data_IF_547238265883
#
_entry.id   IF_547238265883
#
_cell.length_a   1.000
_cell.length_b   1.000
_cell.length_c   1.000
_cell.angle_alpha   90.00
_cell.angle_beta   90.00
_cell.angle_gamma   90.00
#
_symmetry.space_group_name_H-M   'P 1'
#
loop_
_entity.id
_entity.type
_entity.pdbx_description
1 polymer ?
#
# COMPACT_ATOMS: atom_id res chain seq x y z
N UNK A 1 -56.28 39.98 10.13
CA UNK A 1 -56.57 38.66 9.50
C UNK A 1 -55.37 39.43 7.87
N UNK A 2 -54.16 39.45 7.69
CA UNK A 2 -52.90 38.34 8.18
C UNK A 2 -52.01 38.98 7.35
N UNK A 3 -50.57 39.26 7.99
CA UNK A 3 -48.95 39.35 8.13
C UNK A 3 -48.57 39.21 6.72
N UNK A 4 -47.23 40.88 6.59
CA UNK A 4 -46.69 40.90 5.39
C UNK A 4 -45.69 40.05 5.44
N UNK A 5 -45.01 39.34 4.18
CA UNK A 5 -43.81 38.87 3.64
C UNK A 5 -42.73 39.42 4.26
N UNK A 6 -41.97 38.62 5.30
CA UNK A 6 -40.69 38.88 5.38
C UNK A 6 -39.42 38.32 4.88
N UNK A 7 -39.02 38.75 3.32
CA UNK A 7 -37.81 38.69 2.86
C UNK A 7 -36.62 38.19 3.85
N UNK A 8 -36.45 37.30 4.36
CA UNK A 8 -35.27 36.48 4.92
C UNK A 8 -34.40 36.36 3.54
N UNK A 9 -32.85 37.42 3.57
CA UNK A 9 -31.98 37.60 2.81
C UNK A 9 -31.16 35.86 3.39
N UNK A 10 -31.31 34.51 2.56
CA UNK A 10 -30.26 33.57 2.93
C UNK A 10 -29.11 34.54 2.08
N UNK A 11 -28.27 34.94 2.87
CA UNK A 11 -26.74 34.67 2.63
C UNK A 11 -26.39 33.30 2.49
N UNK A 12 -26.00 32.54 1.83
CA UNK A 12 -25.90 30.95 1.51
C UNK A 12 -24.52 31.20 1.28
N UNK A 13 -23.59 30.83 2.57
CA UNK A 13 -22.03 30.46 2.96
C UNK A 13 -21.82 29.35 2.04
N UNK A 14 -20.93 29.60 0.58
CA UNK A 14 -20.09 28.38 -0.16
C UNK A 14 -19.60 27.65 0.47
N UNK A 15 -19.47 26.46 1.03
CA UNK A 15 -18.76 25.22 1.48
C UNK A 15 -18.11 24.72 0.21
N UNK A 16 -16.82 25.92 0.56
CA UNK A 16 -15.50 25.00 -0.58
C UNK A 16 -15.45 23.72 0.04
N UNK A 17 -15.52 22.44 -0.18
CA UNK A 17 -15.47 21.19 -0.11
C UNK A 17 -13.68 21.01 -0.49
N UNK A 18 -12.88 21.44 0.54
CA UNK A 18 -11.45 20.87 -0.74
C UNK A 18 -11.78 19.82 -1.18
N UNK A 19 -11.20 20.17 -2.62
CA UNK A 19 -11.13 18.55 -3.48
C UNK A 19 -9.37 18.09 -3.01
N UNK A 20 -9.39 17.37 -2.32
CA UNK A 20 -8.25 16.09 -2.15
C UNK A 20 -8.29 15.54 -3.35
N UNK A 21 -7.27 15.63 -4.16
CA UNK A 21 -6.78 15.07 -5.11
C UNK A 21 -6.66 13.31 -4.65
N UNK A 22 -7.94 13.10 -5.42
CA UNK A 22 -7.98 11.85 -5.27
C UNK A 22 -6.69 10.87 -5.75
N UNK A 23 -5.94 10.19 -5.18
CA UNK A 23 -5.35 9.49 -5.73
C UNK A 23 -5.62 8.33 -6.50
N UNK A 24 -5.24 7.79 -7.80
CA UNK A 24 -5.75 7.03 -8.98
C UNK A 24 -5.82 5.66 -8.53
N UNK A 25 -6.69 4.62 -8.42
CA UNK A 25 -6.44 2.97 -8.21
C UNK A 25 -5.58 2.65 -8.53
N UNK A 26 -4.40 1.91 -7.71
CA UNK A 26 -3.64 1.60 -8.13
C UNK A 26 -3.39 0.30 -9.38
N UNK A 27 -4.83 -0.67 -9.38
CA UNK A 27 -4.61 -1.42 -10.19
C UNK A 27 -5.27 -0.96 -11.76
N UNK A 28 -5.98 0.26 -11.09
CA UNK A 28 -6.33 0.71 -12.76
C UNK A 28 -5.01 1.73 -13.59
N UNK A 29 -3.89 2.05 -13.05
CA UNK A 29 -2.64 2.69 -13.31
C UNK A 29 -1.73 1.20 -13.35
N UNK A 30 -1.78 0.55 -13.01
CA UNK A 30 -1.32 -0.96 -13.68
C UNK A 30 -1.78 -1.35 -15.39
N UNK A 31 -3.32 -1.58 -14.99
CA UNK A 31 -4.17 -1.74 -16.19
C UNK A 31 -3.87 -0.87 -17.59
N UNK A 32 -3.38 0.55 -17.26
CA UNK A 32 -3.47 1.60 -18.01
C UNK A 32 -2.16 1.67 -18.51
N UNK A 33 -1.41 1.64 -17.84
CA UNK A 33 -0.44 2.33 -18.00
C UNK A 33 0.97 1.07 -17.78
N UNK A 34 0.87 0.10 -16.89
CA UNK A 34 2.13 -1.04 -16.36
C UNK A 34 2.53 -2.05 -17.59
N UNK A 35 1.14 -2.35 -17.11
CA UNK A 35 0.86 -3.77 -17.70
C UNK A 35 1.27 -4.55 -19.45
N UNK A 36 1.13 -3.15 -20.09
CA UNK A 36 2.00 -2.99 -21.61
C UNK A 36 3.15 -4.06 -21.75
N UNK A 37 4.27 -4.05 -20.87
CA UNK A 37 5.53 -4.09 -20.70
C UNK A 37 5.21 -5.29 -19.33
N UNK A 38 4.63 -5.48 -18.11
CA UNK A 38 5.16 -6.03 -17.53
C UNK A 38 3.85 -6.75 -16.79
N UNK A 39 2.91 -7.06 -17.80
CA UNK A 39 2.08 -8.49 -17.67
C UNK A 39 2.95 -9.96 -18.48
N UNK A 40 3.53 -9.24 -19.39
CA UNK A 40 4.20 -10.36 -20.30
C UNK A 40 5.83 -10.27 -20.64
N UNK A 41 6.15 -8.81 -20.17
CA UNK A 41 8.21 -9.05 -19.21
C UNK A 41 8.58 -8.84 -20.85
N UNK A 42 7.84 -7.47 -21.28
CA UNK A 42 8.46 -6.66 -23.19
C UNK A 42 9.54 -6.12 -22.50
N UNK A 43 10.51 -6.21 -23.09
CA UNK A 43 11.78 -5.80 -23.04
C UNK A 43 12.51 -6.45 -21.25
N UNK A 44 12.56 -7.32 -21.41
CA UNK A 44 12.94 -8.10 -20.25
C UNK A 44 12.09 -7.05 -18.73
N UNK A 45 11.27 -6.54 -19.03
CA UNK A 45 10.08 -6.10 -17.90
C UNK A 45 10.13 -7.82 -16.66
N UNK A 46 10.23 -7.13 -15.63
CA UNK A 46 9.58 -8.23 -14.81
C UNK A 46 7.83 -8.11 -14.34
N UNK A 47 8.04 -9.57 -15.14
CA UNK A 47 6.50 -9.85 -14.88
C UNK A 47 5.51 -9.70 -13.91
N UNK A 48 4.46 -9.46 -13.74
CA UNK A 48 3.62 -9.48 -12.50
C UNK A 48 3.57 -10.75 -12.07
N UNK A 49 3.55 -11.00 -10.72
CA UNK A 49 3.45 -12.26 -9.83
C UNK A 49 4.64 -13.41 -10.13
N UNK A 50 5.95 -13.14 -10.87
CA UNK A 50 6.89 -13.58 -10.44
C UNK A 50 8.16 -13.17 -9.00
N UNK A 51 7.04 -14.45 -8.15
CA UNK A 51 7.48 -13.77 -6.89
C UNK A 51 9.29 -13.54 -6.71
N UNK A 52 10.14 -14.72 -7.04
CA UNK A 52 11.56 -15.00 -7.24
C UNK A 52 12.14 -13.78 -7.76
N UNK A 53 11.58 -13.22 -8.84
CA UNK A 53 12.54 -12.16 -9.50
C UNK A 53 12.16 -10.97 -8.91
N UNK A 54 10.57 -10.83 -7.77
CA UNK A 54 10.60 -9.53 -7.42
C UNK A 54 11.37 -9.40 -6.39
N UNK A 55 11.29 -10.97 -5.50
CA UNK A 55 11.98 -10.98 -3.98
C UNK A 55 13.72 -10.70 -4.34
N UNK A 56 14.16 -10.70 -5.82
CA UNK A 56 15.74 -10.79 -6.17
C UNK A 56 15.50 -9.31 -6.26
N UNK A 57 14.66 -8.51 -6.51
CA UNK A 57 14.88 -7.21 -7.02
C UNK A 57 14.25 -6.38 -5.47
N UNK A 58 14.07 -6.88 -4.63
CA UNK A 58 13.89 -6.44 -3.31
C UNK A 58 15.36 -6.38 -2.48
N UNK A 59 15.61 -7.49 -2.52
CA UNK A 59 17.05 -7.93 -1.89
C UNK A 59 18.23 -6.68 -2.46
N UNK A 60 18.41 -6.03 -3.81
CA UNK A 60 19.41 -5.78 -4.25
C UNK A 60 19.43 -3.96 -3.83
N UNK A 61 17.95 -3.17 -3.83
CA UNK A 61 18.17 -1.90 -3.41
C UNK A 61 16.90 -1.41 -2.70
N UNK A 62 15.98 -2.85 -2.27
CA UNK A 62 15.23 -2.69 -1.61
C UNK A 62 13.40 -1.70 -2.05
N UNK A 63 12.14 -1.92 -1.60
CA UNK A 63 11.15 -0.98 -2.26
C UNK A 63 11.20 0.29 -2.69
N UNK A 64 12.15 1.25 -1.76
CA UNK A 64 12.14 2.80 -2.27
C UNK A 64 12.90 2.80 -3.65
N UNK A 65 13.95 1.79 -3.80
CA UNK A 65 14.85 1.77 -4.65
C UNK A 65 13.60 1.31 -6.54
N UNK A 66 12.94 0.42 -5.85
CA UNK A 66 12.20 0.02 -7.29
C UNK A 66 11.22 1.35 -7.77
N UNK A 67 11.00 2.05 -6.42
CA UNK A 67 9.52 3.20 -6.37
C UNK A 67 10.53 4.87 -7.20
N UNK A 68 12.13 4.55 -6.57
CA UNK A 68 12.34 5.57 -7.60
C UNK A 68 13.02 5.16 -9.08
N UNK A 69 12.96 3.94 -8.82
CA UNK A 69 13.08 3.60 -10.67
C UNK A 69 11.96 3.40 -11.67
N UNK A 70 10.72 3.42 -10.74
CA UNK A 70 9.56 3.71 -11.85
C UNK A 70 9.07 5.21 -11.96
N UNK A 71 9.56 6.06 -10.45
CA UNK A 71 9.30 7.33 -11.18
C UNK A 71 10.67 8.12 -12.14
N UNK A 72 11.61 7.91 -12.39
CA UNK A 72 12.48 8.38 -13.02
C UNK A 72 12.92 7.66 -14.03
N UNK A 73 12.49 6.32 -14.39
CA UNK A 73 12.69 5.39 -15.84
C UNK A 73 13.84 4.94 -15.30
N UNK A 74 14.48 3.56 -16.02
CA UNK A 74 15.95 2.95 -16.37
C UNK A 74 15.48 2.38 -17.46
N UNK A 75 16.56 2.53 -18.33
CA UNK A 75 17.01 1.38 -19.30
C UNK A 75 15.80 1.77 -20.59
N UNK A 76 15.01 0.65 -20.75
CA UNK A 76 13.67 0.59 -21.62
C UNK A 76 12.66 0.86 -20.83
N UNK A 77 12.73 0.83 -19.63
CA UNK A 77 11.88 1.71 -19.19
C UNK A 77 11.43 2.97 -18.71
N UNK A 78 10.57 3.87 -19.56
CA UNK A 78 10.04 5.40 -19.25
C UNK A 78 10.03 5.70 -18.22
N UNK A 79 10.42 6.97 -17.71
CA UNK A 79 9.87 7.61 -16.25
C UNK A 79 8.51 7.27 -16.15
N UNK A 80 8.00 7.59 -14.93
CA UNK A 80 6.63 7.07 -14.56
C UNK A 80 5.61 5.77 -15.76
N UNK A 81 6.00 4.85 -16.32
CA UNK A 81 5.93 4.20 -17.15
C UNK A 81 5.40 4.78 -18.49
N UNK A 82 5.91 6.50 -18.64
CA UNK A 82 5.77 6.93 -19.89
C UNK A 82 4.23 7.51 -19.71
N UNK A 83 3.72 7.42 -18.80
CA UNK A 83 2.66 8.42 -18.28
C UNK A 83 2.86 9.56 -17.43
N UNK A 84 3.17 10.75 -18.27
CA UNK A 84 3.75 11.51 -17.37
C UNK A 84 2.66 12.63 -16.70
N UNK A 85 1.25 12.61 -16.58
CA UNK A 85 -0.02 12.22 -15.94
C UNK A 85 0.07 11.93 -14.18
N UNK A 86 0.78 10.97 -14.44
CA UNK A 86 0.84 10.25 -13.09
C UNK A 86 1.60 11.02 -11.75
N UNK A 87 1.12 11.11 -11.25
CA UNK A 87 1.73 11.86 -9.83
C UNK A 87 2.56 10.91 -9.20
N UNK A 88 3.78 11.05 -8.55
CA UNK A 88 4.84 9.96 -7.58
C UNK A 88 3.95 9.26 -6.86
N UNK A 89 2.59 9.91 -5.94
CA UNK A 89 1.96 8.90 -5.14
C UNK A 89 1.25 8.21 -5.86
N UNK A 90 0.77 7.99 -6.99
CA UNK A 90 0.53 7.13 -7.76
C UNK A 90 0.89 6.15 -8.18
N UNK A 91 2.33 6.50 -8.55
CA UNK A 91 3.51 5.45 -9.37
C UNK A 91 3.61 4.64 -7.89
N UNK A 92 4.02 5.11 -6.94
CA UNK A 92 4.02 4.62 -5.63
C UNK A 92 3.47 3.72 -5.47
N UNK A 93 2.08 3.95 -4.89
CA UNK A 93 0.75 3.05 -4.90
C UNK A 93 0.97 2.18 -5.80
N UNK A 94 1.16 2.35 -7.11
CA UNK A 94 0.96 0.94 -8.42
C UNK A 94 2.23 -0.22 -8.00
N UNK A 95 3.62 0.82 -7.96
CA UNK A 95 4.89 -0.25 -7.21
C UNK A 95 4.06 -1.39 -6.40
N UNK A 96 3.87 -0.56 -4.92
CA UNK A 96 3.35 -1.44 -3.95
C UNK A 96 2.09 -2.37 -4.07
N UNK A 97 1.11 -1.93 -5.16
CA UNK A 97 0.67 -3.02 -5.88
C UNK A 97 1.19 -4.34 -6.22
N UNK A 98 1.82 -4.04 -7.49
CA UNK A 98 2.85 -5.31 -8.38
C UNK A 98 3.67 -5.85 -7.28
N UNK A 99 4.37 -5.29 -6.19
CA UNK A 99 5.21 -5.97 -5.26
C UNK A 99 4.05 -7.13 -4.29
N UNK A 100 3.03 -6.49 -3.76
CA UNK A 100 1.65 -7.60 -3.57
C UNK A 100 1.48 -8.48 -3.87
N UNK A 101 1.46 -8.16 -5.40
CA UNK A 101 0.89 -9.15 -6.58
C UNK A 101 1.82 -10.16 -6.69
N UNK A 102 3.44 -9.85 -6.61
CA UNK A 102 4.30 -10.26 -6.70
C UNK A 102 4.86 -11.00 -5.69
N UNK A 103 4.28 -11.83 -4.34
CA UNK A 103 4.42 -12.75 -3.51
C UNK A 103 5.39 -11.85 -2.00
N UNK A 104 5.10 -10.35 -2.74
CA UNK A 104 6.23 -9.47 -1.08
C UNK A 104 5.80 -9.79 0.41
N UNK A 105 6.70 -10.40 0.92
CA UNK A 105 6.52 -10.94 2.47
C UNK A 105 5.74 -9.90 3.05
N UNK A 106 4.78 -10.19 4.24
CA UNK A 106 3.65 -9.00 4.51
C UNK A 106 4.06 -8.17 5.42
N UNK A 107 5.41 -8.02 5.74
CA UNK A 107 5.78 -7.19 6.74
C UNK A 107 6.26 -5.91 6.25
N UNK A 108 5.81 -5.20 4.71
CA UNK A 108 6.59 -3.79 4.17
C UNK A 108 4.96 -3.15 3.83
N UNK A 109 3.36 -4.11 4.32
CA UNK A 109 2.25 -3.29 3.93
C UNK A 109 1.54 -2.40 5.33
N UNK A 110 2.22 -2.35 5.85
CA UNK A 110 1.25 -1.61 7.10
C UNK A 110 1.29 -0.53 7.76
N UNK A 111 2.02 0.56 6.88
CA UNK A 111 2.44 1.84 7.05
C UNK A 111 1.17 2.94 6.13
N UNK A 112 0.78 2.52 4.72
CA UNK A 112 0.42 3.46 4.08
C UNK A 112 -1.32 3.22 3.63
N UNK A 113 -1.95 2.42 4.46
CA UNK A 113 -3.27 2.23 3.96
C UNK A 113 -3.92 2.94 5.11
N UNK A 114 -3.42 3.70 6.42
CA UNK A 114 -4.27 4.00 7.42
C UNK A 114 -4.00 5.64 7.89
N UNK A 115 -4.25 6.68 6.73
CA UNK A 115 -4.48 8.03 7.32
C UNK A 115 -5.22 8.57 6.87
N UNK A 116 -6.60 8.87 7.15
CA UNK A 116 -7.68 9.29 7.70
C UNK A 116 -9.10 9.95 7.63
N UNK A 117 -10.31 9.98 8.44
CA UNK A 117 -10.34 9.17 9.62
C UNK A 117 -11.88 8.67 9.66
N UNK A 118 -12.56 8.00 10.69
CA UNK A 118 -13.67 7.80 11.44
C UNK A 118 -14.02 6.71 12.67
N UNK A 119 -14.43 6.98 13.63
CA UNK A 119 -14.64 6.10 14.52
C UNK A 119 -15.60 4.61 14.25
N UNK A 120 -15.29 3.73 14.30
CA UNK A 120 -15.93 2.63 14.36
C UNK A 120 -15.23 1.65 14.93
N UNK A 121 -15.99 1.12 15.60
CA UNK A 121 -15.28 0.18 16.83
C UNK A 121 -14.45 -1.21 16.33
N UNK A 122 -13.78 -1.53 16.62
CA UNK A 122 -12.81 -2.43 16.39
C UNK A 122 -13.56 -3.97 16.27
N UNK A 123 -13.63 -4.80 15.64
CA UNK A 123 -14.33 -6.08 15.39
C UNK A 123 -14.10 -6.60 16.50
N UNK A 124 -14.36 -7.42 17.57
CA UNK A 124 -13.79 -8.13 18.44
C UNK A 124 -12.80 -9.29 17.56
N UNK A 125 -11.98 -9.72 18.68
CA UNK A 125 -11.19 -10.96 17.16
C UNK A 125 -12.19 -12.20 17.89
N UNK A 126 -11.77 -12.36 16.81
CA UNK A 126 -12.47 -14.21 16.93
C UNK A 126 -11.98 -15.05 17.37
N UNK A 127 -12.22 -16.29 18.46
CA UNK A 127 -11.31 -17.02 18.84
C UNK A 127 -10.71 -18.23 17.49
N UNK A 128 -9.56 -17.90 17.81
CA UNK A 128 -8.29 -19.02 17.10
C UNK A 128 -7.95 -18.25 15.69
N UNK A 129 -8.20 -16.75 15.72
CA UNK A 129 -7.27 -16.08 15.08
C UNK A 129 -5.74 -15.24 14.96
N UNK A 130 -4.88 -16.08 15.22
CA UNK A 130 -3.46 -15.89 15.33
C UNK A 130 -3.02 -14.50 14.48
N UNK A 131 -2.30 -13.79 15.34
CA UNK A 131 -1.44 -12.46 14.48
C UNK A 131 -0.82 -13.02 13.42
N UNK A 132 -0.78 -12.25 12.74
CA UNK A 132 -0.12 -12.21 11.49
C UNK A 132 1.64 -12.58 12.12
N UNK A 133 2.31 -13.69 11.17
CA UNK A 133 3.94 -13.86 12.26
C UNK A 133 3.74 -14.83 13.32
N UNK A 134 2.48 -15.07 14.12
CA UNK A 134 2.09 -15.63 15.21
C UNK A 134 2.53 -17.61 14.56
N UNK A 135 1.86 -17.65 13.47
CA UNK A 135 2.05 -19.28 13.37
C UNK A 135 3.79 -19.41 13.24
N UNK A 136 4.55 -18.45 12.10
CA UNK A 136 5.92 -18.58 12.22
C UNK A 136 6.65 -18.71 13.84
N UNK A 137 6.04 -18.06 14.17
CA UNK A 137 6.93 -18.01 15.82
C UNK A 137 6.95 -18.88 16.39
N UNK A 138 5.44 -19.77 16.67
CA UNK A 138 5.25 -20.80 17.28
C UNK A 138 5.82 -21.93 16.61
N UNK A 139 5.68 -21.89 15.34
CA UNK A 139 6.37 -23.15 14.65
C UNK A 139 8.12 -23.11 14.99
N UNK A 140 8.95 -22.20 14.59
CA UNK A 140 10.27 -21.89 14.83
C UNK A 140 10.63 -21.19 15.46
N UNK A 141 10.18 -20.58 16.54
CA UNK A 141 11.24 -20.07 17.24
C UNK A 141 10.14 -19.76 18.86
N UNK A 142 9.01 -20.19 19.10
CA UNK A 142 8.60 -20.78 20.50
C UNK A 142 9.50 -21.32 21.45
N UNK A 143 10.06 -22.78 20.78
CA UNK A 143 10.93 -23.47 21.49
C UNK A 143 11.51 -23.31 22.27
N UNK A 144 12.31 -22.27 21.82
CA UNK A 144 13.35 -21.34 22.80
C UNK A 144 12.81 -20.20 23.37
N UNK A 145 11.96 -19.04 22.61
CA UNK A 145 11.85 -17.79 23.02
C UNK A 145 10.22 -17.61 24.02
N UNK A 146 9.55 -19.05 23.90
CA UNK A 146 8.64 -18.67 24.79
C UNK A 146 8.86 -19.16 26.09
N UNK A 147 9.75 -19.69 26.55
CA UNK A 147 9.97 -19.81 27.81
C UNK A 147 11.17 -19.65 28.20
N UNK A 148 11.93 -19.34 27.39
CA UNK A 148 13.18 -18.25 27.69
C UNK A 148 14.30 -19.69 28.04
N UNK A 149 14.56 -20.29 27.21
CA UNK A 149 15.19 -21.61 27.28
C UNK A 149 16.78 -21.00 27.04
N UNK A 150 17.56 -21.54 27.91
CA UNK A 150 19.11 -21.31 27.69
C UNK A 150 19.33 -19.60 27.87
N UNK A 151 18.30 -18.89 28.30
CA UNK A 151 18.52 -17.47 28.51
C UNK A 151 18.33 -16.94 27.48
N UNK A 152 17.09 -17.65 26.26
CA UNK A 152 16.98 -16.93 25.18
C UNK A 152 16.11 -15.33 25.92
N UNK A 153 16.00 -14.32 25.22
CA UNK A 153 15.29 -13.20 25.88
C UNK A 153 13.50 -13.53 25.45
N UNK A 154 12.92 -13.46 26.34
CA UNK A 154 11.40 -14.26 25.87
C UNK A 154 10.64 -12.76 25.01
N UNK A 155 9.77 -13.37 24.37
CA UNK A 155 8.77 -11.79 23.95
C UNK A 155 7.77 -11.15 25.00
N UNK A 156 8.40 -10.12 25.34
CA UNK A 156 7.45 -9.04 25.61
C UNK A 156 8.35 -8.91 27.44
N UNK A 157 9.39 -9.03 27.72
CA UNK A 157 10.26 -8.52 28.83
C UNK A 157 11.00 -7.60 29.05
N UNK A 158 10.23 -6.37 28.26
CA UNK A 158 10.85 -4.93 27.93
C UNK A 158 10.06 -3.79 29.10
#
# INVERSE_FOLDING_TARGET
MNRPIRLLAFTGALLVAGQSAQAAEPQAVYASTCAACHASGVANAPKLGDAAEWQRRLQRGGESALIETAIKGRGAMPPKGGNAALSDADVRATVLFMLSQSGRPSGAAATAAKAAPARAAAPAARPGASAPGQQTYELACAICHKEGVLGAPRLGDA
#
